data_IF_817550318765
#
_entry.id   IF_817550318765
#
_cell.length_a   1.000
_cell.length_b   1.000
_cell.length_c   1.000
_cell.angle_alpha   90.00
_cell.angle_beta   90.00
_cell.angle_gamma   90.00
#
_symmetry.space_group_name_H-M   'P 1'
#
loop_
_entity.id
_entity.type
_entity.pdbx_description
1 polymer ?
#
# COMPACT_ATOMS: atom_id res chain seq x y z
N UNK A 1 -9.96 -11.39 2.85
CA UNK A 1 -10.04 -11.82 1.32
C UNK A 1 -10.48 -11.57 0.48
N UNK A 2 -10.49 -9.90 -0.41
CA UNK A 2 -11.47 -9.14 -0.69
C UNK A 2 -10.89 -7.83 -1.81
N UNK A 3 -11.48 -7.87 -2.82
CA UNK A 3 -10.67 -7.28 -3.48
C UNK A 3 -10.37 -5.52 -2.79
N UNK A 4 -11.43 -5.22 -2.23
CA UNK A 4 -11.30 -3.89 -1.55
C UNK A 4 -9.60 -4.09 -0.91
N UNK A 5 -9.52 -5.16 -0.40
CA UNK A 5 -8.25 -5.49 0.88
C UNK A 5 -7.15 -5.27 0.09
N UNK A 6 -7.00 -6.21 -1.07
CA UNK A 6 -5.73 -5.78 -1.76
C UNK A 6 -5.45 -4.37 -2.35
N UNK A 7 -6.32 -3.74 -2.82
CA UNK A 7 -6.69 -2.76 -3.14
C UNK A 7 -5.84 -1.41 -2.00
N UNK A 8 -6.65 -1.81 -0.52
CA UNK A 8 -5.72 -0.81 0.63
C UNK A 8 -4.66 -1.64 0.68
N UNK A 9 -4.35 -2.57 0.50
CA UNK A 9 -2.85 -3.36 0.78
C UNK A 9 -1.55 -2.51 -0.28
N UNK A 10 -2.16 -1.93 -1.64
CA UNK A 10 -1.35 -1.56 -2.21
C UNK A 10 -0.89 -0.12 -1.95
N UNK A 11 -2.01 0.52 -1.50
CA UNK A 11 -2.11 1.82 -1.44
C UNK A 11 -0.80 1.64 -0.07
N UNK A 12 -0.87 1.42 1.20
CA UNK A 12 -0.11 1.02 2.18
C UNK A 12 1.03 0.89 1.59
N UNK A 13 1.26 -0.34 0.94
CA UNK A 13 2.98 -0.65 0.11
C UNK A 13 3.32 0.81 -0.69
N UNK A 14 2.61 1.63 -1.15
CA UNK A 14 3.06 2.89 -1.89
C UNK A 14 3.38 3.50 -0.94
N UNK A 15 2.90 4.45 -0.05
CA UNK A 15 3.26 4.77 1.05
C UNK A 15 4.08 4.42 2.01
N UNK A 16 4.79 3.28 2.32
CA UNK A 16 5.61 2.64 2.73
C UNK A 16 7.14 2.85 1.61
N UNK A 17 6.85 3.18 0.56
CA UNK A 17 7.97 2.93 -0.64
C UNK A 17 8.61 4.69 -0.65
N UNK A 18 7.46 5.20 -0.49
CA UNK A 18 7.84 6.85 -0.97
C UNK A 18 8.32 7.36 0.88
N UNK A 19 7.88 6.45 2.19
CA UNK A 19 8.79 6.88 3.13
C UNK A 19 10.33 6.48 3.12
N UNK A 20 10.12 5.17 2.55
CA UNK A 20 11.97 4.50 2.72
C UNK A 20 12.50 5.50 1.30
N UNK A 21 11.83 5.93 0.41
CA UNK A 21 12.79 6.98 -0.47
C UNK A 21 12.99 8.28 0.21
N UNK A 22 12.21 8.77 1.01
CA UNK A 22 12.13 9.96 1.51
C UNK A 22 13.74 10.21 2.69
#
# INVERSE_FOLDING_TARGET
DTAGALVELTECAVLLALALSL
#
